data_IF_463033165042
#
_entry.id   IF_463033165042
#
_cell.length_a   1.000
_cell.length_b   1.000
_cell.length_c   1.000
_cell.angle_alpha   90.00
_cell.angle_beta   90.00
_cell.angle_gamma   90.00
#
_symmetry.space_group_name_H-M   'P 1'
#
loop_
_entity.id
_entity.type
_entity.pdbx_description
1 polymer ?
#
# COMPACT_ATOMS: atom_id res chain seq x y z
N UNK A 1 -0.15 -46.47 2.43
CA UNK A 1 0.64 -45.36 2.88
C UNK A 1 -0.09 -43.82 2.36
N UNK A 2 -0.56 -43.46 3.81
CA UNK A 2 -1.43 -42.58 4.08
C UNK A 2 -0.45 -41.35 3.51
N UNK A 3 -0.65 -40.21 2.88
CA UNK A 3 0.34 -39.13 2.90
C UNK A 3 -0.68 -38.31 3.89
N UNK A 4 0.01 -37.78 5.18
CA UNK A 4 -0.85 -36.69 5.51
C UNK A 4 0.00 -35.64 5.05
N UNK A 5 -1.21 -35.08 4.46
CA UNK A 5 -1.35 -33.24 4.50
C UNK A 5 -1.74 -32.52 5.35
N UNK A 6 -0.38 -32.75 6.07
CA UNK A 6 -0.01 -31.49 7.34
C UNK A 6 -0.44 -30.47 6.75
N UNK A 7 -1.40 -30.02 7.14
CA UNK A 7 -1.82 -28.30 6.31
C UNK A 7 -0.72 -27.53 7.18
N UNK A 8 0.26 -27.20 6.43
CA UNK A 8 1.17 -26.22 7.77
C UNK A 8 0.57 -25.07 7.67
N UNK A 9 0.34 -24.74 8.75
CA UNK A 9 -0.28 -23.48 9.45
C UNK A 9 1.00 -23.05 9.43
N UNK A 10 0.55 -21.41 8.46
CA UNK A 10 1.68 -20.39 8.37
C UNK A 10 1.72 -20.17 9.19
N UNK A 11 3.08 -19.72 9.71
CA UNK A 11 2.80 -19.07 11.18
C UNK A 11 3.04 -17.77 11.27
N UNK A 12 3.10 -16.94 10.17
CA UNK A 12 2.48 -15.80 10.18
C UNK A 12 1.33 -15.47 10.14
N UNK A 13 -0.08 -16.33 10.24
CA UNK A 13 -1.14 -16.07 10.44
C UNK A 13 -1.60 -17.11 11.62
N UNK A 14 -0.44 -17.35 12.48
CA UNK A 14 -1.13 -18.27 13.79
C UNK A 14 -1.15 -16.96 14.80
N UNK A 15 -0.78 -15.52 14.59
CA UNK A 15 -1.28 -14.81 15.54
C UNK A 15 -2.29 -13.69 15.00
N UNK A 16 -3.26 -13.92 16.30
CA UNK A 16 -4.08 -12.76 15.53
C UNK A 16 -3.87 -11.22 15.66
N UNK A 17 -2.85 -10.73 16.41
CA UNK A 17 -2.24 -9.59 16.42
C UNK A 17 -1.70 -9.53 14.94
N UNK A 18 -0.80 -9.97 14.03
CA UNK A 18 -0.33 -10.05 12.93
C UNK A 18 -1.16 -9.88 11.46
N UNK A 19 -1.74 -10.78 12.00
CA UNK A 19 -3.30 -10.77 10.63
C UNK A 19 -4.02 -9.90 10.84
N UNK A 20 -4.66 -8.43 12.03
CA UNK A 20 -4.94 -7.81 12.09
C UNK A 20 -4.35 -6.84 11.56
N UNK A 21 -2.72 -6.35 11.95
CA UNK A 21 -2.08 -5.41 11.07
C UNK A 21 -1.91 -5.92 9.67
N UNK A 22 -1.91 -6.98 9.07
CA UNK A 22 -2.05 -7.28 7.57
C UNK A 22 -2.66 -6.62 6.65
N UNK A 23 -3.89 -7.57 7.22
CA UNK A 23 -5.20 -7.00 7.06
C UNK A 23 -5.80 -5.56 6.69
N UNK A 24 -5.37 -4.32 8.03
CA UNK A 24 -5.01 -3.03 7.88
C UNK A 24 -4.59 -2.82 6.53
N UNK A 25 -3.07 -2.98 6.63
CA UNK A 25 -2.47 -2.54 5.61
C UNK A 25 -2.90 -2.86 3.91
N UNK A 26 -3.23 -4.26 3.80
CA UNK A 26 -4.61 -4.09 2.68
C UNK A 26 -5.73 -3.87 2.33
N UNK A 27 -6.09 -3.26 3.23
CA UNK A 27 -7.91 -2.53 3.52
C UNK A 27 -7.36 -1.02 3.11
N UNK A 28 -6.06 -0.70 3.41
CA UNK A 28 -5.42 0.88 3.26
C UNK A 28 -4.75 0.93 1.97
N UNK A 29 -4.11 -0.35 1.45
CA UNK A 29 -3.61 -0.10 -0.10
C UNK A 29 -5.02 -0.36 -1.02
N UNK A 30 -6.35 -0.92 -0.38
CA UNK A 30 -7.20 -1.16 -1.16
C UNK A 30 -7.84 0.08 -1.36
N UNK A 31 -7.85 1.10 -0.22
CA UNK A 31 -8.54 2.44 -0.32
C UNK A 31 -7.54 3.01 -1.60
N UNK A 32 -6.08 3.44 -1.48
CA UNK A 32 -5.27 4.12 -2.04
C UNK A 32 -6.05 3.65 -3.97
N UNK A 33 -5.73 2.44 -3.96
CA UNK A 33 -6.25 1.66 -5.65
C UNK A 33 -7.78 2.44 -6.13
N UNK A 34 -8.43 2.31 -4.52
CA UNK A 34 -10.13 2.84 -4.75
C UNK A 34 -10.31 4.24 -5.18
N UNK A 35 -9.40 4.96 -4.61
CA UNK A 35 -9.51 6.76 -4.71
C UNK A 35 -9.27 6.76 -6.23
N UNK A 36 -8.07 6.18 -6.41
CA UNK A 36 -7.36 6.17 -8.45
C UNK A 36 -8.47 6.22 -9.11
N UNK A 37 -9.09 4.72 -9.03
CA UNK A 37 -10.28 4.41 -9.77
C UNK A 37 -11.60 4.57 -9.79
N UNK A 38 -11.94 5.85 -8.80
CA UNK A 38 -12.89 6.80 -9.00
C UNK A 38 -12.70 8.17 -9.60
N UNK A 39 -11.20 9.08 -9.83
CA UNK A 39 -10.79 9.69 -10.25
C UNK A 39 -11.40 9.88 -12.09
N UNK A 40 -12.09 10.59 -12.22
CA UNK A 40 -12.49 11.14 -13.85
C UNK A 40 -11.23 10.80 -14.92
N UNK A 41 -11.58 9.86 -15.89
CA UNK A 41 -10.51 9.51 -16.40
C UNK A 41 -9.89 10.46 -17.77
N UNK A 42 -11.29 11.13 -17.41
CA UNK A 42 -11.57 12.89 -18.37
C UNK A 42 -10.61 14.07 -18.09
N UNK A 43 -9.56 13.91 -16.86
CA UNK A 43 -8.86 14.33 -16.22
C UNK A 43 -7.87 15.41 -16.99
N UNK A 44 -7.88 16.67 -18.33
CA UNK A 44 -7.10 17.23 -18.97
C UNK A 44 -5.65 17.23 -17.89
N UNK A 45 -4.74 17.33 -18.12
CA UNK A 45 -3.26 16.93 -17.38
C UNK A 45 -3.00 18.51 -17.21
N UNK A 46 -3.88 19.77 -17.41
CA UNK A 46 -3.79 20.75 -16.87
C UNK A 46 -4.55 21.60 -15.49
N UNK A 47 -5.29 20.35 -14.59
CA UNK A 47 -5.43 20.80 -13.25
C UNK A 47 -4.81 21.29 -12.07
N UNK A 48 -4.02 22.15 -12.40
CA UNK A 48 -3.27 23.38 -11.31
C UNK A 48 -1.84 22.61 -10.39
N UNK A 49 -1.99 21.41 -10.46
CA UNK A 49 -1.19 20.51 -9.75
C UNK A 49 0.00 20.23 -10.43
N UNK A 50 0.28 20.63 -11.99
CA UNK A 50 1.19 20.79 -12.51
C UNK A 50 2.25 22.01 -13.09
N UNK A 51 1.60 23.26 -12.67
CA UNK A 51 2.05 24.26 -12.59
C UNK A 51 2.42 24.12 -11.45
N UNK A 52 2.33 23.83 -10.08
CA UNK A 52 3.02 24.62 -8.33
C UNK A 52 4.01 23.03 -7.91
N UNK A 53 3.61 22.19 -9.05
CA UNK A 53 4.94 20.54 -8.85
C UNK A 53 6.01 20.62 -9.23
N UNK A 54 5.61 21.29 -10.40
CA UNK A 54 7.04 21.58 -11.59
C UNK A 54 8.17 22.85 -10.60
N UNK A 55 7.98 23.36 -9.72
CA UNK A 55 8.47 24.06 -9.33
C UNK A 55 9.04 23.67 -8.30
N UNK A 56 8.65 22.74 -7.51
CA UNK A 56 9.09 21.47 -6.23
C UNK A 56 9.62 20.87 -6.59
N UNK A 57 10.19 20.70 -8.12
CA UNK A 57 10.32 18.93 -8.69
C UNK A 57 9.45 17.39 -8.40
N UNK A 58 8.27 17.51 -7.83
CA UNK A 58 7.22 16.57 -8.04
C UNK A 58 6.51 17.10 -8.99
N UNK A 59 7.05 18.19 -10.57
CA UNK A 59 6.30 17.54 -11.53
C UNK A 59 5.78 16.09 -12.05
N UNK A 60 6.63 15.24 -11.66
CA UNK A 60 6.29 14.07 -12.18
C UNK A 60 4.95 13.18 -11.99
N UNK A 61 4.31 14.13 -10.87
CA UNK A 61 3.37 12.83 -10.46
C UNK A 61 1.82 13.40 -10.98
N UNK A 62 1.65 14.81 -12.09
CA UNK A 62 0.71 15.59 -12.69
C UNK A 62 0.12 14.27 -13.53
N UNK A 63 0.91 13.43 -14.10
CA UNK A 63 0.25 12.75 -15.53
C UNK A 63 -0.73 12.25 -14.73
N UNK A 64 -1.93 11.08 -15.50
CA UNK A 64 -2.90 10.16 -15.14
C UNK A 64 -2.20 9.20 -14.67
N UNK A 65 -1.03 8.69 -15.59
CA UNK A 65 -0.08 7.50 -15.28
C UNK A 65 0.86 7.09 -14.34
N UNK A 66 1.29 8.64 -13.78
CA UNK A 66 1.80 9.15 -12.06
C UNK A 66 1.22 8.95 -10.94
N UNK A 67 -0.38 9.43 -11.61
CA UNK A 67 -1.09 8.76 -10.26
C UNK A 67 -1.13 7.36 -9.82
N UNK A 68 -0.93 6.54 -10.55
CA UNK A 68 -0.83 5.34 -10.20
C UNK A 68 0.15 4.95 -9.57
N UNK A 69 1.50 5.34 -9.48
CA UNK A 69 2.48 5.26 -8.75
C UNK A 69 2.43 4.98 -7.12
N UNK A 70 1.38 5.50 -6.81
CA UNK A 70 1.40 5.87 -5.16
C UNK A 70 1.04 4.15 -5.17
N UNK A 71 0.06 3.87 -5.49
CA UNK A 71 -0.49 2.53 -4.99
C UNK A 71 0.26 1.11 -5.49
N UNK A 72 0.89 1.32 -6.72
CA UNK A 72 1.97 0.76 -7.29
C UNK A 72 2.57 -0.04 -6.31
N UNK A 73 3.72 1.02 -5.74
CA UNK A 73 4.81 1.66 -4.77
C UNK A 73 4.15 1.01 -3.50
N UNK A 74 2.43 0.78 -2.94
CA UNK A 74 2.40 0.28 -1.83
C UNK A 74 2.11 -0.82 -2.10
N UNK A 75 1.54 -1.07 -3.09
CA UNK A 75 1.63 -2.98 -3.52
C UNK A 75 2.57 -3.57 -3.47
N UNK A 76 4.44 -3.15 -4.32
CA UNK A 76 5.46 -3.36 -3.71
C UNK A 76 5.83 -3.61 -2.71
N UNK A 77 5.39 -2.47 -2.16
CA UNK A 77 5.84 -2.77 -0.22
C UNK A 77 5.26 -3.53 0.31
N UNK A 78 4.15 -3.65 0.38
CA UNK A 78 3.38 -4.70 0.70
C UNK A 78 3.54 -6.15 0.65
N UNK A 79 3.74 -6.52 -0.70
CA UNK A 79 4.32 -7.91 -1.23
C UNK A 79 5.86 -8.32 -0.47
N UNK A 80 6.47 -7.33 -0.97
CA UNK A 80 8.02 -7.10 -0.35
C UNK A 80 8.05 -7.73 1.42
N UNK A 81 7.00 -6.51 2.17
CA UNK A 81 7.64 -6.44 3.39
C UNK A 81 6.55 -8.50 4.02
N UNK A 82 5.23 -8.67 3.19
CA UNK A 82 4.56 -9.84 3.75
C UNK A 82 5.74 -10.88 3.54
N UNK A 83 6.60 -10.93 2.66
CA UNK A 83 7.51 -11.90 1.64
C UNK A 83 8.67 -12.32 2.75
N UNK A 84 9.10 -10.91 3.31
CA UNK A 84 10.30 -10.52 4.57
C UNK A 84 9.50 -11.32 5.99
N UNK A 85 8.68 -11.26 5.74
CA UNK A 85 7.69 -11.47 7.18
C UNK A 85 7.14 -12.95 7.38
N UNK A 86 6.97 -13.78 6.26
CA UNK A 86 7.13 -14.89 6.08
C UNK A 86 8.20 -15.75 6.47
N UNK A 87 9.61 -15.11 6.02
CA UNK A 87 11.42 -15.88 5.61
C UNK A 87 11.17 -15.53 7.01
N UNK A 88 10.94 -14.49 7.69
CA UNK A 88 11.71 -14.11 9.27
C UNK A 88 11.05 -15.16 9.87
N UNK A 89 9.32 -15.31 10.13
CA UNK A 89 8.85 -15.98 10.77
C UNK A 89 9.25 -17.39 10.59
N UNK A 90 10.05 -17.98 10.08
CA UNK A 90 10.39 -19.42 9.69
C UNK A 90 12.06 -19.54 10.34
N UNK A 91 12.79 -18.10 10.80
CA UNK A 91 14.24 -18.49 10.71
C UNK A 91 14.38 -18.45 12.10
N UNK A 92 13.02 -17.29 13.02
CA UNK A 92 13.25 -16.36 13.88
C UNK A 92 12.13 -16.68 15.00
N UNK A 93 11.98 -17.29 15.99
CA UNK A 93 11.25 -17.68 16.93
C UNK A 93 10.61 -16.60 18.02
N UNK A 94 11.49 -15.34 17.22
CA UNK A 94 11.04 -13.69 18.31
C UNK A 94 10.38 -13.16 17.47
N UNK A 95 9.24 -13.07 17.97
CA UNK A 95 7.90 -12.30 16.94
C UNK A 95 8.27 -10.54 17.21
N UNK A 96 8.99 -9.99 17.61
CA UNK A 96 9.01 -8.87 17.51
C UNK A 96 9.47 -8.25 16.11
N UNK A 97 10.27 -8.29 15.62
CA UNK A 97 10.91 -7.61 14.41
C UNK A 97 9.84 -7.86 13.13
N UNK A 98 8.76 -9.16 13.18
CA UNK A 98 7.83 -9.56 12.23
C UNK A 98 6.73 -8.46 12.38
N UNK A 99 6.37 -7.95 13.60
CA UNK A 99 5.25 -6.88 14.34
C UNK A 99 5.61 -5.61 13.41
N UNK A 100 7.05 -4.78 14.43
CA UNK A 100 7.94 -3.89 13.68
C UNK A 100 7.61 -3.59 12.12
N UNK A 101 7.91 -4.78 11.78
CA UNK A 101 8.29 -4.40 9.91
C UNK A 101 6.72 -4.56 9.17
N UNK A 102 6.01 -5.28 9.76
CA UNK A 102 4.30 -4.94 9.44
C UNK A 102 3.11 -3.90 10.31
N UNK A 103 4.13 -3.67 11.22
CA UNK A 103 3.53 -2.30 11.38
C UNK A 103 4.32 -0.64 11.02
N UNK A 104 5.26 -1.19 10.23
CA UNK A 104 5.88 0.19 9.37
C UNK A 104 4.84 -0.11 8.39
N UNK A 105 4.76 -1.02 7.82
CA UNK A 105 4.16 -1.39 6.54
C UNK A 105 2.44 -0.70 6.56
N UNK A 106 1.81 -1.26 7.55
CA UNK A 106 0.84 -0.57 7.91
C UNK A 106 0.66 0.64 8.01
N UNK A 107 1.39 1.68 8.41
CA UNK A 107 1.42 3.35 8.60
C UNK A 107 2.25 3.93 7.04
N UNK A 108 3.17 3.09 6.28
CA UNK A 108 2.66 3.51 5.29
C UNK A 108 1.66 3.58 4.21
N UNK A 109 0.81 2.35 3.96
CA UNK A 109 -0.26 2.17 3.62
C UNK A 109 -1.11 3.26 4.04
N UNK A 110 -1.04 3.87 5.31
CA UNK A 110 -1.24 4.74 5.52
C UNK A 110 -1.26 6.38 4.88
N UNK A 111 -0.33 6.50 4.88
CA UNK A 111 0.23 7.41 4.23
C UNK A 111 -0.13 7.73 3.06
N UNK A 112 0.29 6.56 1.88
CA UNK A 112 -0.17 6.08 0.71
C UNK A 112 -1.67 5.99 0.11
N UNK A 113 -2.76 5.86 1.53
CA UNK A 113 -4.13 5.88 1.04
C UNK A 113 -4.15 7.84 1.39
N UNK A 114 -3.52 8.03 2.51
CA UNK A 114 -4.04 9.95 2.53
C UNK A 114 -3.33 10.61 1.41
N UNK A 115 -2.15 10.65 0.88
CA UNK A 115 -1.48 10.94 -0.33
C UNK A 115 -2.64 10.84 -1.69
N UNK A 116 -3.41 9.30 -2.08
CA UNK A 116 -4.06 9.09 -3.05
C UNK A 116 -5.42 9.81 -3.08
N UNK A 117 -5.91 9.97 -1.52
CA UNK A 117 -7.40 10.56 -0.90
C UNK A 117 -6.84 12.29 -1.52
N UNK A 118 -5.65 12.92 -1.24
CA UNK A 118 -5.35 14.04 -1.01
C UNK A 118 -5.68 14.52 -2.57
N UNK A 119 -5.00 13.70 -4.03
CA UNK A 119 -4.73 13.71 -5.22
C UNK A 119 -6.37 13.99 -5.63
N UNK A 120 -6.99 13.04 -5.11
CA UNK A 120 -8.63 13.18 -5.88
C UNK A 120 -9.35 14.53 -4.82
N UNK A 121 -8.84 14.55 -3.76
CA UNK A 121 -9.76 15.54 -3.37
C UNK A 121 -9.46 17.52 -4.11
N UNK A 122 -7.90 17.26 -4.45
CA UNK A 122 -6.96 18.38 -5.22
C UNK A 122 -7.90 18.01 -6.54
N UNK A 123 -8.02 17.28 -6.98
CA UNK A 123 -8.25 17.23 -8.48
C UNK A 123 -9.47 17.44 -8.69
N UNK A 124 -10.45 17.05 -7.77
CA UNK A 124 -12.20 17.18 -8.19
C UNK A 124 -12.44 18.60 -7.83
N UNK A 125 -11.71 19.45 -7.18
CA UNK A 125 -12.24 20.61 -6.56
C UNK A 125 -11.25 21.64 -7.54
N UNK A 126 -10.69 21.48 -8.47
CA UNK A 126 -9.66 22.14 -9.68
C UNK A 126 -10.78 22.31 -10.58
N UNK A 127 -11.48 21.92 -11.36
CA UNK A 127 -12.51 21.47 -11.89
C UNK A 127 -14.10 22.45 -11.55
#
# INVERSE_FOLDING_TARGET
>A
MRARFSLHHDPLLASPRIRWIAAGAAVMLAVAWAAILVLPKDLEPDALVTRYTFTFGIGALGGWPNLLELPVIGTILLLVNLTVARLLTRTVDIPPPVTLLLTATLLLEIGIAIGSATLLIVNTRGS
#
